data_IF_308831317749
#
_entry.id   IF_308831317749
#
_cell.length_a   1.000
_cell.length_b   1.000
_cell.length_c   1.000
_cell.angle_alpha   90.00
_cell.angle_beta   90.00
_cell.angle_gamma   90.00
#
_symmetry.space_group_name_H-M   'P 1'
#
loop_
_entity.id
_entity.type
_entity.pdbx_description
1 polymer ?
#
# COMPACT_ATOMS: atom_id res chain seq x y z
N UNK A 1 20.35 43.21 30.55
CA UNK A 1 19.49 41.38 30.81
C UNK A 1 18.30 41.57 30.45
N UNK A 2 17.60 42.13 30.15
CA UNK A 2 15.93 42.32 29.42
C UNK A 2 16.39 41.81 28.30
N UNK A 3 17.01 42.23 27.43
CA UNK A 3 16.77 41.91 26.28
C UNK A 3 17.79 40.61 25.58
N UNK A 4 18.45 40.42 26.35
CA UNK A 4 18.15 38.83 25.68
C UNK A 4 17.33 37.99 26.36
N UNK A 5 16.72 38.30 27.02
CA UNK A 5 15.19 37.22 27.51
C UNK A 5 14.22 37.62 26.35
N UNK A 6 14.16 38.88 25.98
CA UNK A 6 13.23 39.00 24.83
C UNK A 6 13.40 38.26 23.71
N UNK A 7 14.81 38.37 23.28
CA UNK A 7 15.39 37.99 22.01
C UNK A 7 15.27 35.71 22.43
N UNK A 8 14.88 35.26 23.24
CA UNK A 8 15.41 33.54 23.57
C UNK A 8 13.63 33.53 23.54
N UNK A 9 12.79 34.52 24.02
CA UNK A 9 11.29 34.42 24.30
C UNK A 9 10.84 33.96 22.48
N UNK A 10 11.39 34.88 21.80
CA UNK A 10 10.63 35.05 20.50
C UNK A 10 11.18 34.04 20.01
N UNK A 11 12.37 33.58 20.12
CA UNK A 11 13.01 32.30 19.46
C UNK A 11 12.44 30.79 19.62
N UNK A 12 11.72 30.78 20.80
CA UNK A 12 10.95 30.01 21.65
C UNK A 12 9.48 29.91 20.72
N UNK A 13 8.67 31.39 20.35
CA UNK A 13 7.64 31.62 19.45
C UNK A 13 7.94 30.74 18.28
N UNK A 14 9.30 30.89 17.68
CA UNK A 14 9.35 30.73 16.26
C UNK A 14 9.21 29.35 16.12
N UNK A 15 10.18 29.01 17.35
CA UNK A 15 10.32 27.20 17.18
C UNK A 15 8.60 26.65 17.76
N UNK A 16 7.96 27.08 18.19
CA UNK A 16 6.89 26.67 18.47
C UNK A 16 6.03 26.61 17.58
N UNK A 17 5.90 27.35 16.52
CA UNK A 17 5.41 27.96 15.53
C UNK A 17 5.49 26.85 14.33
N UNK A 18 7.04 26.35 14.05
CA UNK A 18 7.55 25.60 13.50
C UNK A 18 6.86 24.19 13.87
N UNK A 19 7.28 23.88 15.44
CA UNK A 19 6.90 22.24 15.82
C UNK A 19 5.66 21.90 15.55
N UNK A 20 4.33 23.16 15.74
CA UNK A 20 3.53 22.38 14.93
C UNK A 20 2.71 22.74 13.72
N UNK A 21 3.49 23.25 12.63
CA UNK A 21 3.70 22.86 11.29
C UNK A 21 4.21 21.53 11.23
N UNK A 22 5.12 21.14 11.74
CA UNK A 22 6.08 20.00 11.79
C UNK A 22 5.07 18.71 12.30
N UNK A 23 4.60 18.71 13.06
CA UNK A 23 3.34 18.07 13.84
C UNK A 23 2.47 18.35 12.40
N UNK A 24 1.74 18.64 12.01
CA UNK A 24 0.78 18.41 11.31
C UNK A 24 0.73 17.58 9.72
N UNK A 25 2.29 18.78 9.27
CA UNK A 25 2.81 17.44 8.19
C UNK A 25 3.01 16.00 8.86
N UNK A 26 3.57 15.80 9.63
CA UNK A 26 3.94 13.91 9.97
C UNK A 26 2.68 13.73 10.15
N UNK A 27 1.73 14.22 10.53
CA UNK A 27 0.17 13.50 10.71
C UNK A 27 -0.40 13.34 9.19
N UNK A 28 -0.25 14.19 8.82
CA UNK A 28 -0.60 14.04 7.07
C UNK A 28 -0.04 13.10 6.25
N UNK A 29 1.46 13.31 6.61
CA UNK A 29 2.28 11.94 6.00
C UNK A 29 1.66 10.53 6.73
N UNK A 30 1.28 10.56 7.68
CA UNK A 30 0.82 9.17 8.17
C UNK A 30 -0.01 8.71 7.59
N UNK A 31 -1.45 9.83 7.84
CA UNK A 31 -2.18 9.51 6.86
C UNK A 31 -2.42 9.14 5.19
N UNK A 32 -1.76 9.30 4.79
CA UNK A 32 -1.25 9.09 3.67
C UNK A 32 -0.67 8.26 2.96
N UNK A 33 0.27 7.66 4.11
CA UNK A 33 1.20 6.27 4.41
C UNK A 33 -0.18 5.11 4.71
N UNK A 34 -0.67 5.33 5.34
CA UNK A 34 -1.62 4.10 5.68
C UNK A 34 -2.60 3.91 4.38
N UNK A 35 -3.21 5.44 3.77
CA UNK A 35 -4.11 5.30 2.41
C UNK A 35 -3.54 4.19 1.98
N UNK A 36 -1.75 5.09 0.98
CA UNK A 36 -1.16 4.25 0.24
C UNK A 36 -1.03 2.65 0.58
N UNK A 37 -1.02 2.01 2.08
CA UNK A 37 -0.77 0.67 2.35
C UNK A 37 -1.71 -0.07 1.84
N UNK A 38 -3.31 0.70 2.39
CA UNK A 38 -4.60 -0.39 2.15
C UNK A 38 -4.61 -0.56 0.54
N UNK A 39 -4.53 0.37 -0.49
CA UNK A 39 -4.52 0.48 -1.86
C UNK A 39 -3.45 -0.37 -2.31
N UNK A 40 -2.53 -0.48 -1.47
CA UNK A 40 -1.68 -1.79 -2.40
C UNK A 40 -1.64 -2.83 -1.89
N UNK A 41 -2.51 -2.90 -0.57
CA UNK A 41 -2.88 -4.13 -0.05
C UNK A 41 -4.39 -4.94 -0.79
N UNK A 42 -4.57 -3.69 -1.43
CA UNK A 42 -6.21 -4.07 -2.51
C UNK A 42 -5.43 -4.87 -3.56
N UNK A 43 -4.24 -3.96 -4.25
CA UNK A 43 -4.17 -4.40 -5.86
C UNK A 43 -3.06 -5.54 -5.13
N UNK A 44 -2.50 -5.40 -4.46
CA UNK A 44 -1.97 -7.31 -4.21
C UNK A 44 -3.25 -8.46 -4.54
N UNK A 45 -3.89 -8.11 -3.70
CA UNK A 45 -5.54 -9.03 -3.60
C UNK A 45 -5.84 -9.33 -4.89
N UNK A 46 -5.98 -8.40 -5.86
CA UNK A 46 -6.56 -8.32 -7.64
C UNK A 46 -5.56 -9.05 -8.07
N UNK A 47 -4.39 -8.72 -8.16
CA UNK A 47 -3.63 -9.69 -8.54
C UNK A 47 -3.39 -11.29 -8.33
N UNK A 48 -3.76 -11.33 -6.98
CA UNK A 48 -3.99 -12.70 -6.67
C UNK A 48 -4.73 -13.43 -7.36
N UNK A 49 -5.83 -12.71 -7.29
CA UNK A 49 -7.53 -13.30 -7.77
C UNK A 49 -7.50 -13.63 -9.11
N UNK A 50 -6.92 -12.44 -10.11
CA UNK A 50 -6.72 -12.93 -11.92
C UNK A 50 -5.91 -13.74 -11.78
N UNK A 51 -4.64 -14.16 -11.01
CA UNK A 51 -3.75 -15.61 -11.44
C UNK A 51 -4.34 -16.40 -11.02
N UNK A 52 -4.90 -16.53 -9.73
CA UNK A 52 -6.18 -17.67 -9.66
C UNK A 52 -7.25 -17.97 -11.05
N UNK A 53 -7.89 -16.85 -11.62
CA UNK A 53 -8.42 -17.02 -12.82
C UNK A 53 -8.12 -17.34 -13.84
N UNK A 54 -6.86 -17.10 -14.32
CA UNK A 54 -5.82 -17.39 -15.20
C UNK A 54 -5.14 -18.73 -15.31
N UNK A 55 -5.11 -19.17 -13.94
CA UNK A 55 -4.79 -20.59 -13.84
C UNK A 55 -6.11 -21.68 -14.13
N UNK A 56 -7.00 -21.22 -13.78
CA UNK A 56 -8.47 -21.53 -13.62
C UNK A 56 -8.62 -22.00 -14.90
N UNK A 57 -8.62 -21.00 -16.05
CA UNK A 57 -9.06 -20.95 -18.09
C UNK A 57 -7.67 -21.18 -18.18
N UNK A 58 -6.48 -21.88 -17.64
CA UNK A 58 -5.54 -22.33 -18.35
C UNK A 58 -6.11 -24.19 -17.83
N UNK A 59 -6.42 -24.37 -17.27
CA UNK A 59 -6.40 -25.82 -16.76
C UNK A 59 -7.84 -26.33 -17.40
N UNK A 60 -9.50 -25.07 -17.49
CA UNK A 60 -10.13 -25.53 -18.55
C UNK A 60 -10.09 -25.67 -20.03
N UNK A 61 -8.55 -25.50 -20.36
CA UNK A 61 -7.88 -24.98 -21.68
C UNK A 61 -7.52 -26.80 -22.27
N UNK A 62 -6.99 -27.49 -21.35
CA UNK A 62 -6.10 -28.41 -21.00
C UNK A 62 -6.17 -29.96 -21.22
N UNK A 63 -7.94 -29.73 -20.86
CA UNK A 63 -8.60 -31.28 -21.16
C UNK A 63 -8.91 -31.58 -22.66
N UNK A 64 -9.25 -31.77 -23.75
CA UNK A 64 -9.47 -32.24 -24.77
C UNK A 64 -9.81 -33.53 -24.35
N UNK A 65 -11.05 -34.13 -24.07
CA UNK A 65 -11.34 -35.68 -24.33
C UNK A 65 -10.76 -36.43 -25.14
N UNK A 66 -10.85 -36.13 -26.39
CA UNK A 66 -10.50 -36.40 -27.67
C UNK A 66 -9.39 -36.75 -27.71
N UNK A 67 -8.35 -37.15 -27.11
CA UNK A 67 -6.97 -37.06 -27.12
C UNK A 67 -6.51 -38.11 -25.83
N UNK A 68 -7.59 -38.95 -25.54
CA UNK A 68 -7.42 -40.54 -25.18
C UNK A 68 -7.60 -41.22 -25.97
N UNK A 69 -6.52 -42.27 -26.02
CA UNK A 69 -6.61 -43.24 -26.72
C UNK A 69 -7.40 -44.62 -26.27
N UNK A 70 -8.20 -44.77 -27.45
CA UNK A 70 -9.06 -46.22 -27.07
C UNK A 70 -9.13 -47.22 -26.01
N UNK A 71 -9.89 -47.40 -24.74
CA UNK A 71 -9.19 -48.34 -23.79
C UNK A 71 -9.06 -50.00 -24.88
N UNK A 72 -7.65 -50.54 -23.84
CA UNK A 72 -7.28 -51.53 -24.19
C UNK A 72 -8.71 -52.20 -24.43
N UNK A 73 -9.35 -53.08 -25.78
CA UNK A 73 -9.76 -54.18 -25.52
C UNK A 73 -8.75 -55.67 -24.81
N UNK A 74 -9.01 -56.11 -23.59
CA UNK A 74 -8.30 -57.45 -22.82
C UNK A 74 -9.02 -58.88 -23.47
#
# INVERSE_FOLDING_TARGET
>A
MSSGNDALARRLDDMEVRLTFIDDTVQALSSADADQSQRIAALERALRDLRGEMATMRVAQGDDPHDEPPPPHY
#
